data_IF_965431436423
#
_entry.id   IF_965431436423
#
_cell.length_a   1.000
_cell.length_b   1.000
_cell.length_c   1.000
_cell.angle_alpha   90.00
_cell.angle_beta   90.00
_cell.angle_gamma   90.00
#
_symmetry.space_group_name_H-M   'P 1'
#
loop_
_entity.id
_entity.type
_entity.pdbx_description
1 polymer ?
#
# COMPACT_ATOMS: atom_id res chain seq x y z
N UNK A 1 -17.03 -20.48 7.74
CA UNK A 1 -16.23 -19.67 7.09
C UNK A 1 -15.11 -19.80 6.36
N UNK A 2 -14.88 -19.19 5.43
CA UNK A 2 -13.55 -19.12 4.35
C UNK A 2 -13.40 -17.71 4.05
N UNK A 3 -11.64 -17.48 4.20
CA UNK A 3 -10.88 -16.36 4.26
C UNK A 3 -10.21 -16.41 3.13
N UNK A 4 -10.15 -16.15 1.58
CA UNK A 4 -9.22 -15.66 0.59
C UNK A 4 -8.88 -14.29 0.28
N UNK A 5 -7.42 -14.20 1.24
CA UNK A 5 -6.51 -12.92 0.79
C UNK A 5 -5.98 -12.95 -0.55
N UNK A 6 -5.70 -12.30 -0.77
CA UNK A 6 -5.19 -11.75 -2.40
C UNK A 6 -6.05 -12.52 -3.52
N UNK A 7 -7.00 -12.11 -3.42
CA UNK A 7 -8.02 -13.18 -4.72
C UNK A 7 -8.10 -13.10 -6.13
N UNK A 8 -7.41 -11.88 -6.35
CA UNK A 8 -6.80 -11.41 -7.73
C UNK A 8 -5.86 -12.53 -8.53
N UNK A 9 -4.69 -13.00 -7.17
CA UNK A 9 -3.85 -14.00 -7.62
C UNK A 9 -4.30 -15.06 -8.06
N UNK A 10 -5.28 -16.05 -7.47
CA UNK A 10 -6.74 -16.50 -8.17
C UNK A 10 -6.64 -16.96 -9.85
N UNK A 11 -6.58 -15.60 -10.09
CA UNK A 11 -6.81 -15.14 -11.57
C UNK A 11 -5.55 -15.47 -12.33
N UNK A 12 -3.91 -15.38 -11.64
CA UNK A 12 -2.95 -15.26 -12.54
C UNK A 12 -2.68 -16.54 -13.00
N UNK A 13 -1.72 -16.27 -14.18
CA UNK A 13 -1.45 -16.78 -15.05
C UNK A 13 -2.65 -17.38 -16.29
N UNK A 14 -3.22 -18.95 -16.53
CA UNK A 14 -4.85 -19.24 -16.85
C UNK A 14 -5.70 -19.18 -16.41
N UNK A 15 -5.45 -18.66 -15.13
CA UNK A 15 -6.74 -18.71 -14.44
C UNK A 15 -7.46 -20.45 -13.84
N UNK A 16 -7.13 -20.95 -14.11
CA UNK A 16 -7.42 -22.75 -13.56
C UNK A 16 -7.28 -22.23 -12.21
N UNK A 17 -6.67 -21.88 -11.00
CA UNK A 17 -7.44 -21.77 -9.96
C UNK A 17 -8.87 -20.84 -9.66
N UNK A 18 -8.66 -19.88 -10.61
CA UNK A 18 -9.93 -19.04 -10.67
C UNK A 18 -11.12 -19.82 -11.15
N UNK A 19 -11.00 -20.31 -12.37
CA UNK A 19 -12.07 -21.15 -13.17
C UNK A 19 -12.56 -22.68 -11.75
N UNK A 20 -11.46 -23.42 -11.47
CA UNK A 20 -12.01 -24.62 -10.41
C UNK A 20 -12.99 -23.68 -9.37
N UNK A 21 -12.42 -22.46 -8.81
CA UNK A 21 -12.83 -21.90 -7.34
C UNK A 21 -14.50 -21.60 -7.73
N UNK A 22 -14.92 -21.10 -9.54
CA UNK A 22 -16.27 -21.10 -9.44
C UNK A 22 -17.53 -21.63 -9.09
N UNK A 23 -16.90 -23.09 -9.26
CA UNK A 23 -17.77 -23.82 -8.74
C UNK A 23 -18.31 -24.10 -7.75
N UNK A 24 -17.60 -23.67 -6.26
CA UNK A 24 -17.62 -23.71 -5.15
C UNK A 24 -18.21 -21.75 -5.05
N UNK A 25 -17.94 -20.71 -5.50
CA UNK A 25 -18.87 -19.59 -5.84
C UNK A 25 -20.35 -20.02 -5.94
N UNK A 26 -20.39 -20.92 -7.19
CA UNK A 26 -21.85 -21.23 -7.36
C UNK A 26 -22.83 -22.21 -6.52
N UNK A 27 -22.31 -23.49 -6.15
CA UNK A 27 -23.39 -24.21 -5.40
C UNK A 27 -22.09 -23.86 -3.82
N UNK A 28 -22.03 -22.95 -3.00
CA UNK A 28 -21.36 -23.38 -1.50
C UNK A 28 -21.94 -24.16 -0.79
N UNK A 29 -20.78 -24.82 0.01
CA UNK A 29 -21.46 -25.96 0.54
C UNK A 29 -22.22 -25.52 1.86
N UNK A 30 -23.48 -25.94 2.13
CA UNK A 30 -24.41 -25.92 3.03
C UNK A 30 -23.86 -25.00 4.73
N UNK A 31 -24.37 -24.13 5.08
CA UNK A 31 -23.73 -23.25 6.34
C UNK A 31 -22.25 -22.94 5.87
N UNK A 32 -21.48 -21.92 4.60
CA UNK A 32 -20.20 -21.54 4.27
C UNK A 32 -21.18 -20.12 3.98
N UNK A 33 -20.04 -19.47 4.71
CA UNK A 33 -19.73 -17.98 3.78
C UNK A 33 -18.16 -17.80 3.42
N UNK A 34 -18.28 -17.55 2.22
CA UNK A 34 -17.02 -17.69 1.59
C UNK A 34 -16.32 -15.52 1.37
N UNK A 35 -15.52 -15.39 1.96
CA UNK A 35 -15.39 -14.17 2.04
C UNK A 35 -13.89 -13.67 1.17
N UNK A 36 -13.87 -13.08 -0.17
CA UNK A 36 -12.84 -13.02 -0.38
C UNK A 36 -12.14 -11.48 -0.88
N UNK A 37 -11.05 -11.26 -0.31
CA UNK A 37 -10.48 -10.00 -0.06
C UNK A 37 -9.39 -9.60 -1.18
N UNK A 38 -9.35 -8.54 -1.74
CA UNK A 38 -8.73 -8.17 -2.60
C UNK A 38 -8.72 -6.26 -2.86
N UNK A 39 -6.96 -6.12 -3.22
CA UNK A 39 -6.77 -4.83 -3.77
C UNK A 39 -6.87 -4.10 -4.69
N UNK A 40 -6.70 -5.69 -5.77
CA UNK A 40 -6.94 -5.44 -7.31
C UNK A 40 -8.00 -6.27 -7.95
N UNK A 41 -9.36 -5.42 -7.66
CA UNK A 41 -10.88 -6.13 -8.24
C UNK A 41 -10.56 -6.36 -9.62
N UNK A 42 -10.27 -5.09 -9.93
CA UNK A 42 -9.81 -5.05 -11.53
C UNK A 42 -8.94 -5.92 -12.43
N UNK A 43 -8.21 -6.95 -11.75
CA UNK A 43 -7.55 -8.43 -11.86
C UNK A 43 -8.41 -9.39 -11.54
N UNK A 44 -9.40 -9.33 -10.93
CA UNK A 44 -10.34 -10.44 -10.74
C UNK A 44 -11.39 -10.52 -11.94
N UNK A 45 -11.11 -12.32 -12.30
CA UNK A 45 -12.23 -12.43 -13.47
C UNK A 45 -13.67 -11.76 -13.33
N UNK A 46 -14.22 -11.26 -14.04
CA UNK A 46 -15.75 -10.76 -14.39
C UNK A 46 -16.66 -11.62 -13.76
N UNK A 47 -16.31 -13.32 -13.81
CA UNK A 47 -17.16 -14.26 -13.73
C UNK A 47 -17.11 -14.32 -12.46
N UNK A 48 -16.23 -14.33 -11.45
CA UNK A 48 -16.09 -14.11 -9.99
C UNK A 48 -16.74 -13.15 -9.62
N UNK A 49 -16.79 -12.03 -10.14
CA UNK A 49 -17.26 -10.53 -9.08
C UNK A 49 -19.13 -10.71 -9.52
N UNK A 50 -19.18 -11.31 -10.94
CA UNK A 50 -20.93 -11.37 -10.93
C UNK A 50 -21.62 -11.72 -9.70
N UNK A 51 -20.76 -13.38 -9.37
CA UNK A 51 -21.27 -14.24 -7.92
C UNK A 51 -20.93 -13.93 -6.83
N UNK A 52 -20.62 -12.50 -6.71
CA UNK A 52 -20.16 -11.87 -5.11
C UNK A 52 -20.65 -10.77 -4.68
N UNK A 53 -20.88 -10.56 -3.57
CA UNK A 53 -21.54 -9.16 -2.92
C UNK A 53 -20.11 -8.14 -2.60
N UNK A 54 -20.10 -6.93 -3.39
CA UNK A 54 -18.82 -5.88 -3.39
C UNK A 54 -19.74 -5.29 -2.23
N UNK A 55 -17.99 -5.23 -1.17
CA UNK A 55 -18.24 -4.38 -0.31
C UNK A 55 -16.78 -3.97 -0.44
N UNK A 56 -16.97 -2.52 -1.03
CA UNK A 56 -15.75 -1.53 -1.05
C UNK A 56 -15.07 -1.10 0.05
N UNK A 57 -13.96 -1.11 0.35
CA UNK A 57 -13.31 -0.24 1.24
C UNK A 57 -12.41 1.10 1.07
N UNK A 58 -13.36 1.98 0.78
CA UNK A 58 -12.35 3.84 0.26
C UNK A 58 -11.23 3.52 1.30
N UNK A 59 -10.40 4.65 0.86
CA UNK A 59 -9.35 4.87 1.70
C UNK A 59 -9.89 5.84 2.53
N UNK A 60 -9.46 6.26 3.75
CA UNK A 60 -9.81 7.06 5.37
C UNK A 60 -9.55 8.78 4.44
N UNK A 61 -10.75 10.02 5.34
CA UNK A 61 -11.01 11.12 4.49
C UNK A 61 -9.59 11.32 5.01
N UNK A 62 -9.01 12.70 4.80
CA UNK A 62 -7.36 13.31 5.17
C UNK A 62 -8.14 13.83 6.94
N UNK A 63 -9.74 14.81 6.86
CA UNK A 63 -10.21 14.89 7.85
C UNK A 63 -9.82 13.62 8.96
N UNK A 64 -10.50 12.49 8.97
CA UNK A 64 -10.63 11.36 9.69
C UNK A 64 -8.88 11.01 10.08
N UNK A 65 -7.43 11.05 9.25
CA UNK A 65 -6.49 10.88 9.78
C UNK A 65 -5.69 12.12 10.58
N UNK A 66 -6.21 13.53 9.93
CA UNK A 66 -5.92 14.47 10.47
C UNK A 66 -6.39 14.47 12.13
N UNK A 67 -7.93 14.15 12.61
CA UNK A 67 -8.55 13.95 13.74
C UNK A 67 -7.86 13.08 14.31
N UNK A 68 -7.30 12.16 13.71
CA UNK A 68 -6.66 10.65 14.29
C UNK A 68 -5.03 11.34 15.50
N UNK A 69 -4.73 12.21 13.90
CA UNK A 69 -2.84 13.03 14.54
C UNK A 69 -3.25 14.05 15.59
N UNK A 70 -4.13 14.52 15.85
CA UNK A 70 -4.62 15.30 16.74
C UNK A 70 -4.67 14.57 17.92
N UNK A 71 -5.16 13.25 18.25
CA UNK A 71 -5.45 12.58 19.66
C UNK A 71 -4.14 11.97 19.98
N UNK A 72 -3.20 12.13 19.18
CA UNK A 72 -1.61 11.50 19.20
C UNK A 72 -0.56 12.43 19.68
N UNK A 73 -0.04 12.54 20.41
CA UNK A 73 1.43 13.46 20.67
C UNK A 73 2.01 14.07 19.12
N UNK A 74 1.30 14.67 18.23
CA UNK A 74 1.80 15.01 16.69
C UNK A 74 2.06 16.60 17.37
N UNK A 75 2.83 17.37 16.75
CA UNK A 75 2.71 18.86 16.79
C UNK A 75 1.91 19.28 15.81
N UNK A 76 1.00 19.97 16.08
CA UNK A 76 -0.11 20.66 15.51
C UNK A 76 1.02 21.33 13.75
N UNK A 77 1.72 21.81 13.85
CA UNK A 77 2.38 22.28 12.74
C UNK A 77 3.04 20.88 11.55
N UNK A 78 2.56 19.75 12.23
CA UNK A 78 3.17 18.91 11.47
C UNK A 78 2.15 17.94 10.70
N UNK A 79 1.15 18.10 11.13
CA UNK A 79 -0.24 17.16 11.05
C UNK A 79 -0.41 17.26 9.78
N UNK A 80 -0.59 18.89 8.84
CA UNK A 80 -0.62 18.79 7.35
C UNK A 80 0.14 17.67 6.45
N UNK A 81 1.56 18.14 6.94
CA UNK A 81 2.23 17.19 6.43
C UNK A 81 1.99 15.61 6.19
N UNK A 82 1.92 15.13 7.57
CA UNK A 82 1.69 13.77 7.83
C UNK A 82 0.50 13.30 7.37
N UNK A 83 -0.44 14.02 7.32
CA UNK A 83 -1.77 13.34 6.80
C UNK A 83 -1.29 13.65 4.87
N UNK A 84 -1.02 14.65 4.45
CA UNK A 84 -0.12 14.53 2.94
C UNK A 84 0.32 13.14 2.99
N UNK A 85 1.43 12.89 3.53
CA UNK A 85 1.78 11.66 3.47
C UNK A 85 1.49 10.54 3.48
N UNK A 86 0.40 10.07 3.98
CA UNK A 86 -0.49 9.12 4.88
C UNK A 86 -1.71 8.63 3.54
N UNK A 87 -1.92 9.71 2.77
CA UNK A 87 -2.61 9.57 1.11
C UNK A 87 -4.01 8.70 1.88
N UNK A 88 -4.89 8.94 2.83
CA UNK A 88 -5.92 7.85 3.53
C UNK A 88 -5.57 6.41 3.60
N UNK A 89 -4.30 6.46 3.67
CA UNK A 89 -3.35 4.76 4.16
C UNK A 89 -3.79 5.08 5.68
N UNK A 90 -4.27 4.38 6.60
CA UNK A 90 -3.97 4.33 8.07
C UNK A 90 -2.51 3.64 8.68
N UNK A 91 -2.40 3.12 7.79
CA UNK A 91 -0.77 2.08 8.15
C UNK A 91 0.42 2.93 8.01
N UNK A 92 -0.09 3.57 6.97
CA UNK A 92 0.96 4.90 6.79
C UNK A 92 1.00 5.46 7.91
N UNK A 93 -0.45 6.67 8.15
CA UNK A 93 -0.35 7.08 9.29
C UNK A 93 0.28 7.08 10.61
N UNK A 94 0.28 5.71 10.92
CA UNK A 94 0.15 4.86 12.07
C UNK A 94 2.24 4.88 12.14
N UNK A 95 2.67 4.50 10.87
CA UNK A 95 4.12 4.57 10.88
C UNK A 95 4.44 6.22 10.73
N UNK A 96 4.05 7.07 10.55
CA UNK A 96 4.70 8.27 10.54
C UNK A 96 5.04 8.67 12.05
N UNK A 97 3.82 8.15 12.77
CA UNK A 97 3.97 8.47 14.45
C UNK A 97 5.26 7.66 15.20
N UNK A 98 5.63 6.79 14.60
CA UNK A 98 6.69 5.47 14.98
C UNK A 98 7.92 6.44 14.53
N UNK A 99 8.25 6.91 13.99
CA UNK A 99 9.41 7.22 13.50
C UNK A 99 9.53 9.09 13.56
N UNK A 100 10.37 9.46 13.77
CA UNK A 100 11.02 10.63 14.05
C UNK A 100 10.46 11.56 12.80
N UNK A 101 10.41 13.05 12.65
CA UNK A 101 9.95 13.57 11.28
C UNK A 101 11.27 14.19 11.12
N UNK A 102 12.19 14.48 11.82
CA UNK A 102 13.93 14.87 11.32
C UNK A 102 14.15 13.48 9.82
N UNK A 103 14.06 12.74 10.81
CA UNK A 103 14.51 11.34 9.23
C UNK A 103 13.66 11.22 8.30
N UNK A 104 12.03 11.25 8.66
CA UNK A 104 11.28 11.76 7.34
C UNK A 104 11.74 12.91 6.09
N UNK A 105 12.04 14.08 6.55
CA UNK A 105 12.85 15.43 5.83
C UNK A 105 13.76 14.97 5.45
N UNK A 106 14.83 13.95 5.99
CA UNK A 106 16.30 13.85 5.67
C UNK A 106 15.77 12.58 4.64
N UNK A 107 14.96 11.84 4.63
CA UNK A 107 14.83 10.58 3.62
C UNK A 107 14.07 11.76 1.99
N UNK A 108 13.03 12.58 2.63
CA UNK A 108 13.29 13.29 1.18
C UNK A 108 14.18 14.24 0.49
N UNK A 109 15.24 14.62 1.67
CA UNK A 109 16.08 15.57 0.73
C UNK A 109 16.98 14.67 0.19
N UNK A 110 17.20 13.67 0.46
CA UNK A 110 18.45 12.25 0.10
C UNK A 110 18.07 11.86 -1.51
N UNK A 111 16.46 11.75 -0.96
CA UNK A 111 15.64 10.96 -2.84
C UNK A 111 15.81 12.24 -3.63
N UNK A 112 15.55 13.59 -3.18
CA UNK A 112 15.61 15.08 -4.15
C UNK A 112 17.05 15.04 -4.53
N UNK A 113 17.73 14.55 -3.64
CA UNK A 113 19.17 14.49 -4.52
C UNK A 113 19.65 13.90 -5.13
N UNK A 114 19.10 12.83 -5.01
CA UNK A 114 19.55 11.94 -5.89
C UNK A 114 19.13 11.79 -6.96
N UNK A 115 17.74 12.50 -6.97
CA UNK A 115 16.82 12.39 -8.20
C UNK A 115 17.97 13.55 -9.38
N UNK A 116 17.80 14.70 -8.42
CA UNK A 116 17.94 16.07 -9.16
C UNK A 116 19.73 15.99 -9.64
N UNK A 117 20.65 14.70 -9.82
CA UNK A 117 21.93 14.76 -9.94
C UNK A 117 22.55 13.64 -10.91
N UNK A 118 22.10 14.22 -12.26
CA UNK A 118 22.81 13.14 -13.37
C UNK A 118 23.98 12.83 -13.24
N UNK A 119 24.27 12.08 -12.26
CA UNK A 119 25.78 11.41 -11.44
C UNK A 119 25.60 10.14 -11.13
N UNK A 120 25.68 9.32 -12.75
CA UNK A 120 25.59 8.07 -12.90
C UNK A 120 25.92 7.11 -11.36
N UNK A 121 26.98 7.26 -10.91
CA UNK A 121 27.92 6.78 -9.05
C UNK A 121 26.97 6.81 -8.50
N UNK A 122 26.10 8.41 -8.21
CA UNK A 122 25.17 8.45 -6.74
C UNK A 122 23.59 7.70 -7.23
N UNK A 123 23.84 7.82 -8.61
CA UNK A 123 22.61 6.46 -8.57
C UNK A 123 23.15 4.82 -8.52
N UNK A 124 23.86 4.59 -8.73
CA UNK A 124 24.66 3.14 -8.46
C UNK A 124 24.70 3.21 -6.89
N UNK A 125 24.99 4.32 -5.92
CA UNK A 125 25.06 3.93 -4.50
C UNK A 125 23.77 3.85 -4.33
N UNK A 126 22.65 4.57 -4.62
CA UNK A 126 21.20 4.68 -4.42
C UNK A 126 20.48 3.70 -4.67
N UNK A 127 21.09 2.87 -5.52
CA UNK A 127 20.51 1.52 -5.79
C UNK A 127 20.66 0.64 -4.93
N UNK A 128 22.22 0.78 -4.23
CA UNK A 128 22.87 -0.28 -3.34
C UNK A 128 22.34 -0.32 -1.88
N UNK A 129 22.25 0.92 -1.30
CA UNK A 129 21.53 1.07 0.02
C UNK A 129 20.58 0.85 0.10
N UNK A 130 19.64 1.37 -0.87
CA UNK A 130 18.29 0.44 -1.53
C UNK A 130 18.40 -1.28 -1.22
N UNK A 131 18.72 -1.67 -2.14
CA UNK A 131 18.90 -3.03 -2.06
C UNK A 131 19.12 -3.69 -0.86
N UNK A 132 20.26 -2.93 -0.03
CA UNK A 132 20.96 -3.63 0.88
C UNK A 132 19.38 -3.58 2.51
N UNK A 133 18.96 -2.45 2.25
CA UNK A 133 17.64 -1.87 3.28
C UNK A 133 16.79 -2.63 3.00
N UNK A 134 16.28 -3.23 1.50
CA UNK A 134 15.30 -4.27 1.15
C UNK A 134 15.45 -5.75 1.72
N UNK A 135 16.94 -6.24 2.10
CA UNK A 135 17.13 -7.27 2.77
C UNK A 135 17.34 -7.22 4.36
N UNK A 136 17.21 -5.75 4.55
CA UNK A 136 17.63 -5.74 6.15
C UNK A 136 16.53 -5.68 6.99
N UNK A 137 15.95 -4.64 6.36
CA UNK A 137 14.64 -4.04 6.85
C UNK A 137 13.46 -4.02 6.09
N UNK A 138 12.67 -4.43 5.42
CA UNK A 138 11.92 -4.60 4.42
C UNK A 138 10.55 -3.68 5.44
N UNK A 139 10.35 -3.47 6.23
CA UNK A 139 9.28 -2.53 6.46
C UNK A 139 10.00 -0.92 6.24
N UNK A 140 10.71 -0.54 6.60
CA UNK A 140 11.49 0.43 6.54
C UNK A 140 11.88 0.70 5.11
N UNK A 141 12.29 -0.47 4.01
CA UNK A 141 12.43 -0.62 2.84
C UNK A 141 11.17 0.07 2.34
N UNK A 142 10.26 -0.65 2.31
CA UNK A 142 8.23 -0.52 1.78
C UNK A 142 8.08 1.00 2.15
N UNK A 143 8.61 1.35 3.18
CA UNK A 143 8.35 2.72 3.36
C UNK A 143 8.63 3.28 2.78
N UNK A 144 10.09 3.76 2.57
CA UNK A 144 11.07 4.52 1.63
C UNK A 144 10.29 4.70 0.88
N UNK A 145 10.55 3.69 -0.10
CA UNK A 145 9.70 3.22 -1.60
C UNK A 145 8.44 3.90 -1.78
N UNK A 146 7.90 3.73 -0.73
CA UNK A 146 6.52 4.35 -0.66
C UNK A 146 6.65 5.61 -0.90
N UNK A 147 7.30 6.38 0.33
CA UNK A 147 7.49 7.88 0.18
C UNK A 147 8.12 8.39 -1.16
N UNK A 148 9.14 7.59 -2.07
CA UNK A 148 9.45 7.89 -3.00
C UNK A 148 8.48 7.86 -3.92
N UNK A 149 7.38 6.84 -4.21
CA UNK A 149 6.44 6.70 -5.09
C UNK A 149 5.57 7.80 -4.28
N UNK A 150 5.00 8.56 -3.69
CA UNK A 150 4.50 9.54 -3.63
C UNK A 150 4.83 10.65 -3.75
N UNK A 151 5.98 11.17 -3.65
CA UNK A 151 7.30 12.08 -3.63
C UNK A 151 7.08 12.48 -5.55
N UNK A 152 7.23 11.80 -6.31
CA UNK A 152 7.55 11.82 -8.00
C UNK A 152 5.64 11.72 -8.30
N UNK A 153 5.76 12.63 -8.68
CA UNK A 153 4.54 12.84 -10.00
C UNK A 153 4.12 12.03 -10.50
N UNK A 154 2.86 10.94 -10.78
CA UNK A 154 2.60 10.53 -11.38
C UNK A 154 2.88 10.82 -12.94
N UNK A 155 3.60 10.61 -13.84
CA UNK A 155 4.01 10.47 -15.14
C UNK A 155 2.63 10.27 -15.75
N UNK A 156 1.88 11.12 -16.13
CA UNK A 156 0.67 10.49 -17.31
C UNK A 156 1.43 9.79 -18.28
#
# INVERSE_FOLDING_TARGET
MVLVFDAHLLCAGQGEAANAFLKLLEEPPKNTTLVLVTDHVELLLPTIISRCQRLGFPKLDDLYIENWFKTKMVRPEDIPLLVGLSRGNFFHAQFFISQSLERLIKLVEDLTRSINQDDPEKWRKFIQDYSKMAKQDIEKFSFSFHAFKNLVPKCK
#
